data_IF_846280167601
#
_entry.id   IF_846280167601
#
_cell.length_a   1.000
_cell.length_b   1.000
_cell.length_c   1.000
_cell.angle_alpha   90.00
_cell.angle_beta   90.00
_cell.angle_gamma   90.00
#
_symmetry.space_group_name_H-M   'P 1'
#
loop_
_entity.id
_entity.type
_entity.pdbx_description
1 polymer ?
#
# COMPACT_ATOMS: atom_id res chain seq x y z
N UNK A 1 53.19 20.81 -43.65
CA UNK A 1 52.86 20.10 -42.44
C UNK A 1 51.37 19.95 -41.72
N UNK A 2 50.08 19.62 -41.90
CA UNK A 2 49.40 19.61 -41.61
C UNK A 2 48.94 18.93 -40.72
N UNK A 3 48.74 19.66 -39.63
CA UNK A 3 48.65 19.25 -37.88
C UNK A 3 46.92 18.55 -37.71
N UNK A 4 46.60 17.25 -37.92
CA UNK A 4 45.34 16.95 -38.38
C UNK A 4 45.09 16.75 -36.12
N UNK A 5 43.87 17.66 -36.10
CA UNK A 5 43.26 17.89 -34.57
C UNK A 5 41.97 16.45 -34.28
N UNK A 6 42.84 15.79 -33.82
CA UNK A 6 41.88 14.45 -33.84
C UNK A 6 40.88 15.05 -32.01
N UNK A 7 39.79 15.53 -32.17
CA UNK A 7 38.43 15.66 -31.36
C UNK A 7 37.99 14.03 -30.92
N UNK A 8 37.93 14.03 -29.64
CA UNK A 8 37.80 12.55 -29.08
C UNK A 8 36.21 13.19 -28.86
N UNK A 9 35.46 12.17 -29.68
CA UNK A 9 33.86 12.31 -29.60
C UNK A 9 33.78 11.33 -28.40
N UNK A 10 33.48 12.33 -26.81
CA UNK A 10 32.75 11.94 -26.11
C UNK A 10 31.28 11.12 -25.94
N UNK A 11 31.50 10.16 -26.27
CA UNK A 11 29.72 9.54 -26.43
C UNK A 11 29.11 9.68 -24.90
N UNK A 12 28.76 10.70 -24.74
CA UNK A 12 27.82 10.56 -23.60
C UNK A 12 26.97 9.46 -23.61
N UNK A 13 27.16 8.64 -23.12
CA UNK A 13 26.11 7.44 -23.05
C UNK A 13 24.68 7.69 -21.90
N UNK A 14 24.11 8.48 -22.20
CA UNK A 14 22.69 8.89 -21.16
C UNK A 14 22.40 7.12 -21.48
N UNK A 15 22.30 6.46 -20.48
CA UNK A 15 21.50 5.32 -19.68
C UNK A 15 20.35 5.62 -19.12
N UNK A 16 19.27 6.10 -19.93
CA UNK A 16 17.86 6.31 -19.28
C UNK A 16 17.50 4.98 -18.55
N UNK A 17 18.11 5.32 -17.19
CA UNK A 17 17.12 5.06 -16.05
C UNK A 17 15.70 4.96 -15.66
N UNK A 18 14.96 4.00 -16.88
CA UNK A 18 13.98 3.69 -16.41
C UNK A 18 13.76 3.74 -15.14
N UNK A 19 13.04 4.93 -14.47
CA UNK A 19 12.74 4.81 -13.16
C UNK A 19 11.65 3.67 -13.14
N UNK A 20 11.34 2.75 -12.58
CA UNK A 20 11.13 1.71 -12.44
C UNK A 20 9.10 2.35 -11.52
N UNK A 21 8.51 1.75 -12.47
CA UNK A 21 7.37 2.12 -12.10
C UNK A 21 6.33 1.21 -11.27
N UNK A 22 5.14 1.26 -11.21
CA UNK A 22 4.02 0.51 -10.40
C UNK A 22 4.04 -0.82 -10.89
N UNK A 23 3.79 -0.89 -12.50
CA UNK A 23 3.47 -1.55 -13.12
C UNK A 23 4.96 -2.56 -13.53
N UNK A 24 5.89 -2.09 -13.32
CA UNK A 24 6.98 -3.08 -13.74
C UNK A 24 7.04 -3.44 -12.44
N UNK A 25 6.77 -2.94 -10.93
CA UNK A 25 6.95 -3.75 -9.81
C UNK A 25 5.90 -4.75 -9.34
N UNK A 26 4.90 -4.31 -10.19
CA UNK A 26 3.91 -5.28 -10.13
C UNK A 26 4.22 -6.28 -10.62
N UNK A 27 4.87 -6.25 -12.02
CA UNK A 27 5.07 -7.01 -12.97
C UNK A 27 6.59 -8.48 -11.86
N UNK A 28 7.09 -7.84 -11.26
CA UNK A 28 8.53 -8.04 -10.77
C UNK A 28 8.27 -8.48 -9.05
N UNK A 29 6.59 -8.55 -8.52
CA UNK A 29 6.38 -8.69 -7.53
C UNK A 29 6.78 -10.58 -6.97
N UNK A 30 7.23 -10.68 -6.00
CA UNK A 30 7.64 -12.24 -5.55
C UNK A 30 6.46 -12.68 -4.92
N UNK A 31 6.10 -14.35 -5.32
CA UNK A 31 5.31 -14.89 -4.70
C UNK A 31 4.76 -14.48 -3.29
N UNK A 32 6.06 -13.87 -2.39
CA UNK A 32 5.94 -13.76 -1.03
C UNK A 32 4.53 -12.45 -1.03
N UNK A 33 4.67 -11.16 -1.70
CA UNK A 33 3.84 -10.15 -1.78
C UNK A 33 2.45 -10.76 -2.61
N UNK A 34 2.58 -11.14 -4.13
CA UNK A 34 1.24 -11.42 -4.73
C UNK A 34 1.24 -13.08 -4.81
N UNK A 35 1.01 -13.68 -3.75
CA UNK A 35 1.02 -15.01 -3.83
C UNK A 35 -0.35 -15.77 -4.69
N UNK A 36 -1.21 -15.07 -5.42
CA UNK A 36 -2.53 -15.77 -5.75
C UNK A 36 -1.96 -15.54 -6.99
N UNK A 37 -1.16 -14.72 -7.42
CA UNK A 37 -1.18 -14.28 -9.46
C UNK A 37 0.37 -14.98 -9.81
N UNK A 38 0.30 -15.75 -10.76
CA UNK A 38 1.58 -16.03 -11.21
C UNK A 38 2.13 -14.85 -12.61
N UNK A 39 3.22 -15.01 -12.99
CA UNK A 39 4.03 -13.78 -13.83
C UNK A 39 2.82 -13.92 -15.25
N UNK A 40 2.18 -14.67 -16.01
CA UNK A 40 1.45 -14.38 -16.76
C UNK A 40 -0.17 -14.17 -16.35
N UNK A 41 -0.71 -14.11 -14.97
CA UNK A 41 -2.02 -13.64 -15.06
C UNK A 41 -1.77 -12.06 -14.53
N UNK A 42 -0.37 -11.62 -14.17
CA UNK A 42 -0.23 -9.95 -14.20
C UNK A 42 0.04 -9.67 -15.32
N UNK A 43 0.60 -10.77 -16.63
CA UNK A 43 1.09 -9.86 -17.67
C UNK A 43 -0.79 -9.67 -18.35
N UNK A 44 -1.80 -10.82 -18.47
CA UNK A 44 -3.04 -10.57 -18.61
C UNK A 44 -3.66 -9.13 -17.82
N UNK A 45 -3.33 -8.89 -16.70
CA UNK A 45 -4.02 -8.03 -15.81
C UNK A 45 -3.52 -6.42 -16.55
N UNK A 46 -2.60 -6.39 -16.56
CA UNK A 46 -1.77 -5.68 -17.55
C UNK A 46 -2.42 -5.32 -19.11
N UNK A 47 -2.65 -6.07 -19.68
CA UNK A 47 -3.06 -6.40 -20.97
C UNK A 47 -4.84 -5.90 -21.33
N UNK A 48 -5.31 -6.32 -19.78
CA UNK A 48 -6.87 -5.72 -19.98
C UNK A 48 -7.24 -4.69 -19.64
N UNK A 49 -6.49 -3.74 -18.81
CA UNK A 49 -6.18 -2.44 -18.47
C UNK A 49 -5.83 -1.38 -19.85
N UNK A 50 -4.90 -1.81 -20.48
CA UNK A 50 -4.54 -1.16 -21.62
C UNK A 50 -5.51 -1.36 -22.56
N UNK A 51 -6.16 -2.62 -22.88
CA UNK A 51 -7.83 -2.58 -23.88
C UNK A 51 -8.76 -1.88 -22.94
N UNK A 52 -9.06 -1.43 -21.98
CA UNK A 52 -10.03 -0.67 -21.10
C UNK A 52 -10.99 -1.43 -20.66
N UNK A 53 -10.37 -2.89 -20.15
CA UNK A 53 -11.16 -3.33 -19.72
C UNK A 53 -10.96 -3.70 -18.11
N UNK A 54 -12.03 -4.48 -17.99
CA UNK A 54 -11.96 -5.07 -16.09
C UNK A 54 -10.70 -5.95 -16.15
N UNK A 55 -9.73 -5.68 -15.63
CA UNK A 55 -8.52 -6.63 -15.09
C UNK A 55 -9.03 -7.87 -13.85
N UNK A 56 -9.70 -8.62 -14.18
CA UNK A 56 -10.19 -10.04 -14.01
C UNK A 56 -9.35 -11.08 -14.17
N UNK A 57 -8.78 -12.09 -13.45
CA UNK A 57 -8.21 -13.34 -13.64
C UNK A 57 -8.53 -14.40 -12.86
N UNK A 58 -8.28 -15.50 -12.90
CA UNK A 58 -8.69 -16.96 -12.19
C UNK A 58 -7.30 -16.55 -11.62
N UNK A 59 -7.37 -17.08 -10.09
CA UNK A 59 -6.08 -17.00 -9.21
C UNK A 59 -5.69 -18.73 -9.44
N UNK A 60 -4.36 -18.46 -8.42
CA UNK A 60 -3.78 -20.15 -8.40
C UNK A 60 -4.78 -20.81 -6.97
N UNK A 61 -5.59 -20.15 -7.03
CA UNK A 61 -6.83 -20.75 -5.81
C UNK A 61 -8.40 -21.10 -6.69
N UNK A 62 -8.37 -21.14 -7.56
CA UNK A 62 -9.45 -21.31 -8.34
C UNK A 62 -10.59 -19.81 -8.37
N UNK A 63 -10.13 -18.63 -7.50
CA UNK A 63 -11.29 -17.57 -7.11
C UNK A 63 -10.90 -16.76 -7.87
N UNK A 64 -11.72 -15.62 -8.05
CA UNK A 64 -11.35 -14.57 -8.87
C UNK A 64 -10.27 -13.39 -8.19
N UNK A 65 -9.31 -12.60 -8.89
CA UNK A 65 -8.39 -11.75 -8.55
C UNK A 65 -8.51 -10.43 -9.63
N UNK A 66 -9.02 -9.23 -8.83
CA UNK A 66 -9.47 -8.02 -9.91
C UNK A 66 -7.98 -6.83 -9.30
N UNK A 67 -7.69 -6.67 -10.53
CA UNK A 67 -6.91 -5.11 -10.27
C UNK A 67 -7.81 -4.19 -10.85
N UNK A 68 -7.90 -3.26 -9.36
CA UNK A 68 -9.64 -1.99 -9.54
C UNK A 68 -8.53 -1.41 -9.86
N UNK A 69 -6.97 -0.90 -9.82
CA UNK A 69 -6.15 0.47 -10.21
C UNK A 69 -4.74 -0.04 -10.39
N UNK A 70 -4.27 0.23 -11.44
CA UNK A 70 -2.83 0.02 -11.75
C UNK A 70 -2.30 1.39 -12.33
N UNK A 71 -1.56 2.31 -11.48
CA UNK A 71 -1.17 3.88 -12.34
C UNK A 71 0.42 3.52 -12.43
N UNK A 72 0.95 4.37 -12.46
CA UNK A 72 2.70 5.01 -12.54
C UNK A 72 3.33 4.61 -11.06
N UNK A 73 2.35 5.03 -9.60
CA UNK A 73 3.10 5.05 -8.50
C UNK A 73 2.00 4.04 -7.49
N UNK A 74 0.64 3.60 -8.14
CA UNK A 74 -0.12 3.18 -6.92
C UNK A 74 -0.85 1.58 -7.75
N UNK A 75 -1.05 0.87 -6.82
CA UNK A 75 -2.01 -0.41 -7.27
C UNK A 75 -2.97 -0.58 -6.23
N UNK A 76 -4.07 -1.21 -6.37
CA UNK A 76 -5.50 -1.72 -5.86
C UNK A 76 -5.97 -3.18 -6.41
N UNK A 77 -5.60 -4.23 -5.46
CA UNK A 77 -6.16 -5.25 -5.84
C UNK A 77 -7.06 -5.92 -4.68
N UNK A 78 -8.29 -6.31 -5.46
CA UNK A 78 -8.68 -6.92 -4.48
C UNK A 78 -8.30 -9.07 -5.02
N UNK A 79 -7.45 -9.20 -3.74
CA UNK A 79 -7.21 -10.94 -4.15
C UNK A 79 -8.12 -11.87 -4.07
N UNK A 80 -8.99 -11.84 -3.21
CA UNK A 80 -9.99 -12.76 -2.98
C UNK A 80 -11.01 -11.65 -2.84
N UNK A 81 -12.41 -12.90 -2.47
CA UNK A 81 -13.43 -11.95 -1.81
C UNK A 81 -13.50 -11.31 -0.42
N UNK A 82 -12.19 -11.81 0.34
CA UNK A 82 -12.24 -11.45 1.81
C UNK A 82 -10.59 -10.87 2.08
N UNK A 83 -10.31 -10.85 0.80
CA UNK A 83 -8.79 -10.19 1.17
C UNK A 83 -8.05 -9.08 0.11
N UNK A 84 -7.36 -7.64 0.34
CA UNK A 84 -6.89 -6.92 -0.71
C UNK A 84 -5.39 -7.00 -0.37
N UNK A 85 -5.22 -5.72 -1.33
CA UNK A 85 -3.43 -5.45 -1.51
C UNK A 85 -3.83 -4.02 -2.12
N UNK A 86 -2.93 -3.25 -1.52
CA UNK A 86 -2.61 -1.51 -1.90
C UNK A 86 -1.40 -1.75 -2.09
N UNK A 87 -0.43 -1.31 -3.34
CA UNK A 87 1.06 -1.05 -2.90
C UNK A 87 0.97 0.82 -3.47
N UNK A 88 1.85 1.23 -2.93
CA UNK A 88 2.03 2.96 -3.23
C UNK A 88 3.57 3.36 -3.35
N UNK A 89 4.23 3.86 -4.28
CA UNK A 89 5.45 4.06 -4.54
C UNK A 89 5.61 5.32 -3.35
N UNK A 90 6.56 5.74 -2.56
CA UNK A 90 6.92 6.35 -1.56
C UNK A 90 8.42 7.30 -2.14
N UNK A 91 8.39 9.00 -2.65
CA UNK A 91 9.57 9.46 -2.57
C UNK A 91 10.36 9.04 -0.82
N UNK A 92 11.85 9.20 -1.62
CA UNK A 92 12.28 9.50 -0.37
C UNK A 92 13.39 10.70 -0.47
N UNK A 93 13.81 11.58 0.27
CA UNK A 93 14.42 12.97 0.35
C UNK A 93 15.71 12.68 -0.72
N UNK A 94 16.56 11.64 -0.32
CA UNK A 94 17.90 11.62 -1.04
C UNK A 94 17.42 11.41 -2.73
N UNK A 95 15.90 11.13 -3.27
CA UNK A 95 15.77 11.13 -4.99
C UNK A 95 15.58 9.56 -5.04
N UNK A 96 15.51 8.97 -4.00
CA UNK A 96 15.39 7.02 -4.27
C UNK A 96 13.54 7.34 -3.71
N UNK A 97 13.52 5.97 -4.08
CA UNK A 97 12.00 5.83 -3.37
C UNK A 97 11.67 4.24 -2.85
N UNK A 98 10.49 3.79 -1.94
CA UNK A 98 10.47 2.65 -1.48
C UNK A 98 8.94 2.04 -1.80
N UNK A 99 8.42 1.29 -1.59
CA UNK A 99 7.53 0.53 -1.83
C UNK A 99 6.94 0.67 -0.47
N UNK A 100 5.60 0.81 -0.27
CA UNK A 100 4.81 0.80 1.11
C UNK A 100 3.50 -0.51 0.52
N UNK A 101 2.67 -1.87 1.21
CA UNK A 101 2.15 -2.20 0.96
C UNK A 101 1.24 -2.51 2.10
N UNK A 102 0.28 -2.22 1.79
CA UNK A 102 -1.00 -3.07 2.60
C UNK A 102 -1.63 -3.92 2.39
N UNK A 103 -1.96 -5.06 3.24
CA UNK A 103 -2.12 -6.62 2.65
C UNK A 103 -3.28 -6.04 4.01
N UNK A 104 -4.52 -6.47 3.54
CA UNK A 104 -6.03 -6.42 4.31
C UNK A 104 -6.66 -7.68 4.25
N UNK A 105 -7.17 -8.40 5.50
CA UNK A 105 -8.14 -9.58 5.65
C UNK A 105 -9.50 -9.06 5.79
N UNK A 106 -10.31 -9.21 5.44
CA UNK A 106 -11.77 -8.89 6.18
C UNK A 106 -12.86 -10.23 6.35
N UNK A 107 -13.06 -10.42 7.87
CA UNK A 107 -14.19 -10.97 8.32
C UNK A 107 -15.21 -10.19 8.37
N UNK A 108 -15.66 -10.31 10.03
CA UNK A 108 -17.06 -9.21 10.32
C UNK A 108 -16.19 -7.73 10.47
N UNK A 109 -14.87 -7.26 11.08
CA UNK A 109 -14.12 -6.78 10.82
C UNK A 109 -12.86 -6.59 9.96
N UNK A 110 -12.42 -5.60 9.57
CA UNK A 110 -10.95 -5.58 8.38
C UNK A 110 -9.84 -5.20 9.12
N UNK A 111 -8.96 -6.25 9.01
CA UNK A 111 -7.60 -5.71 9.53
C UNK A 111 -6.37 -5.54 8.83
N UNK A 112 -5.54 -5.06 9.20
CA UNK A 112 -4.08 -4.42 7.81
C UNK A 112 -3.05 -4.92 8.18
N UNK A 113 -2.14 -5.36 7.71
CA UNK A 113 -0.68 -5.39 7.64
C UNK A 113 -0.06 -4.31 6.59
N UNK A 114 1.07 -3.67 7.12
CA UNK A 114 2.06 -2.71 6.76
C UNK A 114 3.33 -2.99 6.51
N UNK A 115 3.71 -3.64 5.17
CA UNK A 115 5.07 -3.75 4.83
C UNK A 115 5.54 -3.22 3.98
N UNK A 116 6.89 -2.41 4.06
CA UNK A 116 8.23 -1.80 3.63
C UNK A 116 8.88 -2.72 2.54
N UNK A 117 9.32 -1.74 1.10
CA UNK A 117 10.08 -3.07 0.39
C UNK A 117 10.81 -1.91 -0.29
N UNK A 118 12.19 -2.24 -0.80
CA UNK A 118 13.03 -1.08 -2.03
C UNK A 118 12.11 -2.06 -3.12
N UNK A 119 13.08 -1.22 -4.38
CA UNK A 119 12.40 -1.38 -5.50
C UNK A 119 13.10 -2.76 -6.07
N UNK A 120 14.11 -3.88 -5.51
CA UNK A 120 14.31 -5.07 -5.13
C UNK A 120 13.45 -6.13 -4.36
N UNK A 121 12.26 -5.64 -3.96
CA UNK A 121 11.63 -6.27 -3.39
C UNK A 121 11.85 -6.70 -2.13
N UNK A 122 13.47 -6.47 -1.16
CA UNK A 122 14.02 -6.63 -0.36
C UNK A 122 13.36 -5.65 0.66
N UNK A 123 12.54 -6.81 2.16
CA UNK A 123 12.28 -6.08 3.36
C UNK A 123 12.94 -4.48 3.63
N UNK A 124 12.75 -3.78 3.67
CA UNK A 124 13.27 -2.40 4.68
C UNK A 124 13.05 -2.33 6.44
N UNK A 125 13.98 -3.52 6.86
CA UNK A 125 14.04 -3.32 8.31
C UNK A 125 14.77 -2.54 8.97
N UNK A 126 14.27 -1.95 10.45
CA UNK A 126 15.13 -1.46 11.27
C UNK A 126 15.46 -0.18 11.08
N UNK A 127 14.25 0.24 10.39
CA UNK A 127 14.22 2.08 10.15
C UNK A 127 12.15 1.95 10.80
N UNK A 128 11.38 2.68 11.39
CA UNK A 128 10.64 3.34 11.97
C UNK A 128 9.64 4.02 11.23
N UNK A 129 9.32 3.13 9.67
CA UNK A 129 9.23 4.16 8.54
C UNK A 129 6.96 4.60 9.11
N UNK A 130 6.48 3.66 10.27
CA UNK A 130 4.92 4.17 10.30
C UNK A 130 4.96 3.40 11.57
N UNK A 131 4.40 4.09 12.86
CA UNK A 131 4.44 4.01 14.16
C UNK A 131 2.23 4.10 14.17
N UNK A 132 1.98 2.49 14.06
CA UNK A 132 0.59 2.23 13.96
C UNK A 132 0.08 3.28 15.44
N UNK A 133 -1.33 3.36 15.88
CA UNK A 133 -1.71 4.73 16.39
C UNK A 133 -2.13 3.72 17.46
N UNK A 134 -1.86 3.85 18.88
CA UNK A 134 -2.98 3.12 19.81
C UNK A 134 -4.46 3.02 19.67
N UNK A 135 -4.95 2.19 20.78
CA UNK A 135 -6.45 2.13 20.52
C UNK A 135 -6.76 4.04 20.93
N UNK A 136 -6.54 4.48 22.43
CA UNK A 136 -7.20 5.70 22.16
C UNK A 136 -6.70 6.83 21.39
N UNK A 137 -5.88 6.81 20.33
CA UNK A 137 -4.98 7.65 19.44
C UNK A 137 -7.20 7.37 18.29
N UNK A 138 -7.50 6.80 18.17
CA UNK A 138 -8.51 6.79 17.54
C UNK A 138 -10.17 7.54 18.01
N UNK A 139 -9.99 7.82 19.15
CA UNK A 139 -10.94 8.48 19.66
C UNK A 139 -11.11 9.80 19.60
N UNK A 140 -12.62 10.61 19.34
CA UNK A 140 -12.55 11.83 19.33
C UNK A 140 -12.35 12.89 20.02
N UNK A 141 -12.28 12.41 21.63
CA UNK A 141 -11.68 13.09 22.61
C UNK A 141 -11.03 12.20 24.10
N UNK A 142 -10.41 12.84 24.90
CA UNK A 142 -9.90 12.07 25.78
C UNK A 142 -11.08 11.52 26.70
N UNK A 143 -12.23 11.75 26.81
CA UNK A 143 -13.50 11.62 27.64
C UNK A 143 -13.80 10.35 27.12
N UNK A 144 -14.05 10.49 26.10
CA UNK A 144 -14.78 9.45 25.00
C UNK A 144 -14.14 8.68 25.33
N UNK A 145 -12.66 7.99 25.29
CA UNK A 145 -12.00 6.93 25.22
C UNK A 145 -11.35 6.56 26.56
N UNK A 146 -11.63 7.45 27.85
CA UNK A 146 -12.04 6.93 29.02
C UNK A 146 -13.03 6.27 29.42
N UNK A 147 -14.13 6.29 28.65
CA UNK A 147 -15.61 6.12 28.81
C UNK A 147 -15.58 4.37 28.25
N UNK A 148 -14.95 4.23 27.31
CA UNK A 148 -15.60 3.36 26.26
C UNK A 148 -14.23 2.62 25.80
N UNK A 149 -13.07 2.89 25.97
CA UNK A 149 -11.71 1.70 25.64
C UNK A 149 -11.75 0.22 26.42
N UNK A 150 -12.33 0.35 27.90
CA UNK A 150 -13.00 -1.04 28.18
C UNK A 150 -13.64 -1.73 27.52
N UNK A 151 -14.32 -1.13 26.60
CA UNK A 151 -15.36 -2.36 25.29
C UNK A 151 -14.30 -2.52 23.99
N UNK A 152 -13.42 -2.15 23.91
CA UNK A 152 -12.03 -2.12 22.66
C UNK A 152 -10.85 -3.07 23.44
N UNK A 153 -10.99 -4.37 23.04
CA UNK A 153 -10.29 -5.08 23.84
C UNK A 153 -9.15 -5.69 22.74
N UNK A 154 -9.77 -5.73 21.44
CA UNK A 154 -9.20 -6.50 20.22
C UNK A 154 -8.40 -4.99 19.26
N UNK A 155 -7.10 -5.18 19.11
CA UNK A 155 -6.46 -4.50 18.66
C UNK A 155 -6.91 -5.00 16.54
N UNK A 156 -8.00 -4.21 16.01
CA UNK A 156 -8.20 -3.92 14.69
C UNK A 156 -8.28 -3.11 14.25
N UNK A 157 -7.01 -2.88 13.23
CA UNK A 157 -7.03 -1.61 12.54
C UNK A 157 -7.18 -1.97 10.86
N UNK A 158 -8.00 -1.33 10.31
CA UNK A 158 -8.10 -1.28 8.61
C UNK A 158 -6.95 0.15 7.76
N UNK A 159 -5.99 -0.19 7.60
CA UNK A 159 -4.88 0.71 6.71
C UNK A 159 -5.26 1.06 5.52
N UNK A 160 -5.54 2.10 4.72
CA UNK A 160 -5.68 2.17 3.03
C UNK A 160 -4.67 3.57 2.76
N UNK A 161 -3.66 3.31 1.54
CA UNK A 161 -3.36 4.39 1.25
C UNK A 161 -4.05 4.98 0.33
N UNK A 162 -3.72 5.84 -0.36
CA UNK A 162 -4.02 6.76 -1.39
C UNK A 162 -3.71 6.79 -2.71
N UNK A 163 -4.15 6.90 -3.76
CA UNK A 163 -4.09 7.42 -4.89
C UNK A 163 -4.18 8.19 -5.41
N UNK A 164 -4.20 9.54 -4.58
CA UNK A 164 -4.29 10.69 -5.78
C UNK A 164 -2.82 11.34 -4.66
N UNK A 165 -2.66 11.21 -3.41
CA UNK A 165 -1.69 11.71 -2.78
C UNK A 165 -0.61 10.77 -1.19
N UNK A 166 0.07 11.20 -0.86
CA UNK A 166 1.16 10.04 -0.33
C UNK A 166 0.50 10.15 1.17
N UNK A 167 -1.00 9.97 1.17
CA UNK A 167 -1.56 9.96 2.54
C UNK A 167 -2.00 8.24 3.26
N UNK A 168 -2.02 7.90 4.05
CA UNK A 168 -2.62 6.58 4.95
C UNK A 168 -3.20 6.59 6.00
N UNK A 169 -4.39 6.24 5.69
CA UNK A 169 -5.22 6.42 7.09
C UNK A 169 -5.66 5.15 7.38
N UNK A 170 -5.60 5.65 8.51
CA UNK A 170 -6.05 3.96 9.91
C UNK A 170 -7.37 4.41 10.09
N UNK A 171 -8.06 3.22 10.70
CA UNK A 171 -9.58 2.88 10.84
C UNK A 171 -9.44 1.99 11.55
N UNK A 172 -10.15 2.29 12.76
CA UNK A 172 -10.31 1.15 13.93
C UNK A 172 -11.47 0.22 13.72
N UNK A 173 -11.75 -0.36 13.45
CA UNK A 173 -12.60 -1.52 13.15
C UNK A 173 -12.98 -2.68 13.67
N UNK A 174 -12.81 -2.71 15.29
CA UNK A 174 -13.84 -3.68 15.86
C UNK A 174 -14.64 -3.08 16.51
N UNK A 175 -15.25 -2.13 16.53
CA UNK A 175 -16.89 -1.88 16.40
C UNK A 175 -17.75 -3.13 15.57
N UNK A 176 -17.39 -3.47 14.14
CA UNK A 176 -17.61 -4.13 13.81
C UNK A 176 -18.05 -5.79 13.85
N UNK A 177 -16.98 -6.01 14.82
CA UNK A 177 -17.04 -7.36 15.64
C UNK A 177 -17.76 -6.91 17.04
N UNK A 178 -17.96 -6.07 17.96
CA UNK A 178 -18.66 -5.74 19.09
C UNK A 178 -20.61 -6.54 18.43
N UNK A 179 -21.05 -6.51 19.64
CA UNK A 179 -22.45 -6.77 19.99
C UNK A 179 -23.05 -4.94 19.76
N UNK A 180 -24.31 -5.57 18.98
CA UNK A 180 -25.12 -4.17 18.39
C UNK A 180 -24.91 -2.98 19.56
N UNK A 181 -24.99 -3.18 20.88
CA UNK A 181 -25.11 -2.56 21.53
C UNK A 181 -23.97 -1.89 22.00
N UNK A 182 -23.37 -1.77 22.04
CA UNK A 182 -21.69 -1.62 22.16
C UNK A 182 -21.38 -0.65 21.21
N UNK A 183 -21.23 -1.03 19.97
CA UNK A 183 -21.15 -0.41 18.61
C UNK A 183 -21.92 0.14 17.87
N UNK A 184 -22.94 0.85 18.38
CA UNK A 184 -24.05 1.70 18.70
C UNK A 184 -23.21 2.89 19.68
N UNK A 185 -22.60 2.44 20.67
CA UNK A 185 -22.21 3.18 21.68
C UNK A 185 -20.80 4.07 21.68
N UNK A 186 -20.07 3.00 21.09
CA UNK A 186 -18.51 3.36 20.44
C UNK A 186 -18.15 4.12 19.22
N UNK A 187 -19.14 3.42 17.93
CA UNK A 187 -18.80 3.99 16.57
C UNK A 187 -18.44 5.42 16.75
N UNK A 188 -19.86 5.79 16.80
CA UNK A 188 -19.56 7.74 16.92
C UNK A 188 -18.38 8.40 17.93
N UNK A 189 -17.76 7.47 18.40
CA UNK A 189 -16.49 7.95 18.74
C UNK A 189 -15.09 7.76 18.42
N UNK A 190 -14.98 7.12 17.97
CA UNK A 190 -14.52 6.90 16.41
C UNK A 190 -13.91 7.80 15.45
N UNK A 191 -12.55 8.02 15.31
CA UNK A 191 -12.24 8.80 13.93
C UNK A 191 -10.81 8.36 13.56
N UNK A 192 -10.49 8.60 11.98
CA UNK A 192 -9.96 8.08 11.63
C UNK A 192 -8.72 8.46 11.91
N UNK A 193 -7.48 8.22 11.71
CA UNK A 193 -5.99 8.63 12.01
C UNK A 193 -5.32 8.46 10.52
N UNK A 194 -5.21 9.76 10.18
CA UNK A 194 -4.33 9.84 9.25
C UNK A 194 -2.44 10.15 8.89
N UNK A 195 -2.20 9.53 8.50
CA UNK A 195 -0.61 10.24 8.09
C UNK A 195 -0.18 10.43 6.90
N UNK A 196 0.73 11.34 6.93
CA UNK A 196 1.12 12.05 5.29
C UNK A 196 2.90 11.51 5.14
N UNK A 197 3.57 11.37 4.38
CA UNK A 197 4.43 10.89 4.35
C UNK A 197 5.40 12.00 3.79
N UNK A 198 6.48 12.10 4.41
CA UNK A 198 7.21 13.07 4.97
C UNK A 198 8.74 13.09 4.14
N UNK A 199 9.17 11.75 3.00
CA UNK A 199 10.01 11.75 2.71
C UNK A 199 10.99 10.53 3.35
N UNK A 200 10.44 10.26 4.93
CA UNK A 200 11.35 9.45 5.25
C UNK A 200 10.20 9.02 6.20
N UNK A 201 9.02 9.12 6.78
CA UNK A 201 8.66 8.21 7.37
C UNK A 201 7.05 8.62 7.39
N UNK A 202 5.84 8.05 7.80
CA UNK A 202 4.67 8.48 7.27
C UNK A 202 4.00 8.83 9.23
N UNK A 203 4.41 10.18 9.05
CA UNK A 203 3.68 11.30 10.34
C UNK A 203 2.21 11.66 10.41
N UNK A 204 1.70 11.40 11.54
CA UNK A 204 0.42 11.51 11.64
C UNK A 204 0.00 13.31 11.20
N UNK A 205 -1.43 13.34 10.98
CA UNK A 205 -1.76 14.34 10.94
C UNK A 205 -2.07 15.06 12.17
#
# INVERSE_FOLDING_TARGET
>A
MKKILIIPLLLLSCAFVRAQDMRSLFMSAPESVLPLLTENSRADCIDYIDAGMEAVVTNSLDGKTVVKALTDDYADIGMTGSSSLQMKLLPLQDGGRIICVVKSVKAEAENSHVAFYDLDWKPVVGKKLLEMPAVVDFFVSADSAAKYIDKCDIYLVKCSLSDGDLTLTAEYTMPSYMNIEDAVLVSPQLRKVIFLWDGRRFVRM
#
